data_IF_295670863617
#
_entry.id   IF_295670863617
#
_cell.length_a   1.000
_cell.length_b   1.000
_cell.length_c   1.000
_cell.angle_alpha   90.00
_cell.angle_beta   90.00
_cell.angle_gamma   90.00
#
_symmetry.space_group_name_H-M   'P 1'
#
loop_
_entity.id
_entity.type
_entity.pdbx_description
1 polymer ?
#
# COMPACT_ATOMS: atom_id res chain seq x y z
N UNK A 1 48.73 49.73 1.54
CA UNK A 1 48.73 48.24 1.57
C UNK A 1 47.25 47.86 2.30
N UNK A 2 46.34 47.41 1.80
CA UNK A 2 45.32 47.27 1.83
C UNK A 2 45.06 45.84 2.73
N UNK A 3 44.83 45.80 3.64
CA UNK A 3 44.22 44.67 4.22
C UNK A 3 43.02 43.96 3.81
N UNK A 4 43.33 42.48 3.58
CA UNK A 4 41.92 41.58 3.26
C UNK A 4 40.93 41.32 4.49
N UNK A 5 40.09 41.72 4.98
CA UNK A 5 39.31 41.53 5.64
C UNK A 5 38.55 39.76 5.58
N UNK A 6 39.23 39.04 6.16
CA UNK A 6 39.02 37.65 6.56
C UNK A 6 37.23 37.62 7.58
N UNK A 7 36.41 37.64 6.66
CA UNK A 7 35.38 37.02 7.93
C UNK A 7 35.36 36.01 7.80
N UNK A 8 35.80 35.34 8.84
CA UNK A 8 35.51 33.84 8.65
C UNK A 8 34.09 33.76 9.24
N UNK A 9 33.54 32.96 8.19
CA UNK A 9 32.12 32.49 8.34
C UNK A 9 31.77 31.43 9.25
N UNK A 10 31.84 31.78 10.42
CA UNK A 10 31.51 30.82 11.83
C UNK A 10 29.62 30.50 11.35
N UNK A 11 29.46 31.36 10.52
CA UNK A 11 27.79 30.72 10.42
C UNK A 11 27.74 29.44 8.94
N UNK A 12 28.70 29.48 8.63
CA UNK A 12 28.73 28.10 7.78
C UNK A 12 29.39 26.96 8.24
N UNK A 13 30.09 27.05 8.47
CA UNK A 13 30.81 26.25 10.05
C UNK A 13 30.01 25.63 10.82
N UNK A 14 29.22 26.39 11.62
CA UNK A 14 28.04 26.06 12.44
C UNK A 14 27.13 25.24 11.66
N UNK A 15 26.11 25.29 10.77
CA UNK A 15 24.91 24.86 10.22
C UNK A 15 25.24 23.61 9.52
N UNK A 16 26.62 23.20 8.78
CA UNK A 16 26.97 22.02 8.42
C UNK A 16 27.31 21.15 9.80
N UNK A 17 28.04 21.30 10.81
CA UNK A 17 27.70 20.61 11.82
C UNK A 17 26.16 19.88 12.68
N UNK A 18 25.59 20.86 12.74
CA UNK A 18 24.06 20.96 13.07
C UNK A 18 23.15 19.96 12.39
N UNK A 19 23.50 20.17 10.84
CA UNK A 19 23.03 19.10 9.56
C UNK A 19 23.31 17.68 9.65
N UNK A 20 24.62 17.45 9.82
CA UNK A 20 25.52 16.36 10.03
C UNK A 20 25.15 15.54 11.23
N UNK A 21 25.08 16.09 12.04
CA UNK A 21 24.50 15.74 13.74
C UNK A 21 22.98 15.62 13.56
N UNK A 22 22.28 16.27 12.85
CA UNK A 22 21.19 15.40 12.42
C UNK A 22 20.98 14.15 11.68
N UNK A 23 21.56 14.22 11.06
CA UNK A 23 21.62 13.24 9.92
C UNK A 23 22.63 11.83 10.79
N UNK A 24 23.60 12.38 11.52
CA UNK A 24 23.84 11.18 12.43
C UNK A 24 23.11 10.81 13.26
N UNK A 25 22.04 11.30 13.86
CA UNK A 25 21.17 10.74 14.70
C UNK A 25 19.65 10.45 14.07
N UNK A 26 19.45 10.56 12.82
CA UNK A 26 18.53 9.98 11.65
C UNK A 26 19.02 8.49 11.53
N UNK A 27 20.42 8.24 11.21
CA UNK A 27 20.81 7.27 10.44
C UNK A 27 20.96 6.05 11.77
N UNK A 28 21.23 6.45 13.36
CA UNK A 28 21.33 5.65 14.11
C UNK A 28 19.60 5.03 14.54
N UNK A 29 18.75 6.44 14.44
CA UNK A 29 17.14 5.43 14.65
C UNK A 29 16.68 4.88 13.15
N UNK A 30 17.12 4.83 12.00
CA UNK A 30 16.75 3.86 11.06
C UNK A 30 17.81 2.95 10.96
N UNK A 31 18.62 2.66 11.63
CA UNK A 31 19.69 1.03 12.00
C UNK A 31 19.02 0.25 13.39
N UNK A 32 18.28 1.22 13.94
CA UNK A 32 18.07 0.43 15.63
C UNK A 32 16.51 0.17 14.52
N UNK A 33 15.90 1.31 13.98
CA UNK A 33 13.80 0.53 13.55
C UNK A 33 14.42 -0.74 12.47
N UNK A 34 15.41 -0.73 11.86
CA UNK A 34 15.45 -2.13 10.74
C UNK A 34 15.22 -3.07 10.88
N UNK A 35 16.08 -3.41 12.69
CA UNK A 35 16.02 -4.23 13.36
C UNK A 35 15.09 -4.59 13.93
N UNK A 36 14.04 -4.02 13.62
CA UNK A 36 12.05 -4.39 14.21
C UNK A 36 11.31 -4.16 12.83
N UNK A 37 12.12 -4.09 11.42
CA UNK A 37 11.10 -4.33 10.61
C UNK A 37 11.08 -6.06 10.20
N UNK A 38 11.90 -6.62 10.54
CA UNK A 38 11.85 -8.15 10.57
C UNK A 38 10.57 -8.61 11.63
N UNK A 39 8.88 -8.59 11.33
CA UNK A 39 8.60 -9.31 12.47
C UNK A 39 8.75 -10.65 12.18
N UNK A 40 9.86 -10.89 12.82
CA UNK A 40 9.96 -12.73 12.68
C UNK A 40 8.77 -13.55 13.06
N UNK A 41 8.23 -14.23 12.68
CA UNK A 41 6.90 -14.86 13.17
C UNK A 41 7.53 -15.94 13.98
N UNK A 42 9.31 -16.05 14.21
CA UNK A 42 10.13 -17.02 15.41
C UNK A 42 9.58 -16.07 16.46
N UNK A 43 9.25 -15.00 16.58
CA UNK A 43 8.86 -14.09 18.29
C UNK A 43 7.47 -15.08 19.15
N UNK A 44 6.64 -15.22 17.84
CA UNK A 44 5.32 -15.91 18.33
C UNK A 44 5.77 -17.04 18.67
N UNK A 45 6.18 -18.27 18.13
CA UNK A 45 6.46 -19.50 18.30
C UNK A 45 7.32 -19.63 19.59
N UNK A 46 8.33 -18.55 19.70
CA UNK A 46 9.31 -18.60 21.07
C UNK A 46 8.23 -18.33 22.06
N UNK A 47 7.10 -17.65 21.88
CA UNK A 47 6.69 -17.07 23.69
C UNK A 47 5.59 -18.72 23.64
N UNK A 48 4.93 -19.23 22.66
CA UNK A 48 4.22 -20.45 23.41
C UNK A 48 5.69 -21.46 23.46
N UNK A 49 6.55 -21.40 23.28
CA UNK A 49 7.29 -22.42 23.50
C UNK A 49 8.13 -22.04 24.94
N UNK A 50 8.16 -20.93 25.09
CA UNK A 50 8.79 -20.49 26.31
C UNK A 50 7.74 -20.82 27.78
N UNK A 51 6.59 -20.54 27.62
CA UNK A 51 5.40 -20.86 28.39
C UNK A 51 5.37 -22.34 28.53
N UNK A 52 5.42 -23.17 27.63
CA UNK A 52 5.46 -24.72 27.51
C UNK A 52 6.65 -25.23 28.36
N UNK A 53 7.94 -24.42 28.11
CA UNK A 53 9.03 -24.86 29.56
C UNK A 53 8.75 -24.43 30.78
N UNK A 54 8.17 -23.02 31.30
CA UNK A 54 7.82 -22.57 32.35
C UNK A 54 6.70 -23.47 33.11
N UNK A 55 5.69 -24.11 32.54
CA UNK A 55 4.54 -25.25 32.70
C UNK A 55 5.16 -26.07 33.04
N UNK A 56 6.42 -26.65 32.06
CA UNK A 56 7.02 -27.98 32.50
C UNK A 56 7.96 -28.04 34.02
N UNK A 57 8.69 -26.93 34.09
CA UNK A 57 9.15 -26.27 35.27
C UNK A 57 8.55 -26.45 36.50
N UNK A 58 7.17 -25.99 36.31
CA UNK A 58 6.47 -25.66 37.61
C UNK A 58 6.11 -27.18 38.05
N UNK A 59 5.94 -28.13 37.61
CA UNK A 59 5.22 -29.64 37.28
C UNK A 59 6.41 -30.78 38.34
N UNK A 60 7.35 -29.88 37.50
CA UNK A 60 8.84 -30.72 38.30
C UNK A 60 9.48 -30.03 39.58
N UNK A 61 8.82 -28.62 39.95
CA UNK A 61 8.86 -28.20 41.30
C UNK A 61 8.27 -29.06 42.11
N UNK A 62 6.64 -29.32 41.91
CA UNK A 62 5.93 -30.04 43.12
C UNK A 62 6.65 -31.45 42.79
N UNK A 63 6.37 -31.82 42.20
CA UNK A 63 7.15 -33.25 41.78
C UNK A 63 8.20 -33.04 43.04
N UNK A 64 9.30 -32.65 43.17
CA UNK A 64 10.45 -32.57 43.56
C UNK A 64 9.97 -32.30 45.01
N UNK A 65 8.90 -31.09 45.30
CA UNK A 65 8.61 -31.06 46.63
C UNK A 65 7.75 -31.96 47.20
N UNK A 66 6.97 -32.74 46.64
CA UNK A 66 6.26 -33.85 47.12
C UNK A 66 6.97 -35.27 47.77
N UNK A 67 7.92 -35.38 46.88
CA UNK A 67 9.33 -36.31 46.96
C UNK A 67 10.01 -36.23 48.44
N UNK A 68 9.73 -34.72 48.30
CA UNK A 68 11.28 -34.50 49.70
C UNK A 68 10.41 -34.84 50.83
N UNK A 69 8.71 -34.09 51.01
CA UNK A 69 7.80 -34.43 51.84
C UNK A 69 7.64 -36.08 52.38
N UNK A 70 7.60 -36.88 51.26
CA UNK A 70 7.66 -38.04 51.35
C UNK A 70 8.49 -39.00 52.02
N UNK A 71 10.22 -38.16 51.90
CA UNK A 71 10.77 -38.88 52.36
C UNK A 71 11.66 -38.07 53.96
N UNK A 72 10.35 -37.64 54.36
CA UNK A 72 11.02 -37.20 55.65
C UNK A 72 12.14 -36.26 55.94
N UNK A 73 12.81 -35.94 55.06
CA UNK A 73 13.85 -34.89 54.83
C UNK A 73 13.55 -33.69 55.70
N UNK A 74 14.26 -33.52 56.65
CA UNK A 74 14.03 -32.56 57.66
C UNK A 74 15.42 -31.83 57.25
N UNK A 75 15.34 -30.81 55.73
CA UNK A 75 16.64 -30.06 55.45
C UNK A 75 16.03 -29.13 55.25
N UNK A 76 16.54 -28.42 56.00
CA UNK A 76 15.86 -26.64 56.01
C UNK A 76 16.41 -25.69 54.37
N UNK A 77 17.84 -26.52 54.29
CA UNK A 77 18.29 -25.79 52.68
C UNK A 77 17.52 -25.54 51.90
N UNK A 78 17.13 -27.42 51.91
CA UNK A 78 16.56 -27.74 50.58
C UNK A 78 15.19 -26.86 50.32
N UNK A 79 14.29 -27.09 51.72
CA UNK A 79 13.16 -26.16 51.81
C UNK A 79 13.38 -25.05 51.20
N UNK A 80 14.28 -24.09 51.61
CA UNK A 80 14.47 -22.64 51.33
C UNK A 80 14.74 -22.62 49.89
N UNK A 81 15.89 -23.44 49.44
CA UNK A 81 15.79 -23.36 48.01
C UNK A 81 14.55 -23.20 46.75
N UNK A 82 13.65 -24.81 47.51
CA UNK A 82 12.62 -25.16 46.69
C UNK A 82 11.87 -23.56 46.88
N UNK A 83 11.76 -23.16 48.13
CA UNK A 83 10.91 -21.86 47.99
C UNK A 83 11.22 -20.54 47.44
N UNK A 84 12.83 -20.09 46.96
CA UNK A 84 12.94 -19.58 46.07
C UNK A 84 12.78 -19.73 44.45
N UNK A 85 13.03 -20.89 44.46
CA UNK A 85 13.08 -20.95 42.83
C UNK A 85 11.13 -21.16 42.39
N UNK A 86 10.11 -21.27 43.38
CA UNK A 86 8.97 -21.32 42.98
C UNK A 86 8.52 -20.24 43.10
N UNK A 87 9.14 -18.63 44.20
CA UNK A 87 9.02 -17.35 43.78
C UNK A 87 9.47 -17.22 42.59
N UNK A 88 10.55 -17.36 42.19
CA UNK A 88 11.54 -16.93 40.82
C UNK A 88 11.00 -17.27 39.34
N UNK A 89 9.99 -18.24 39.62
CA UNK A 89 8.75 -19.46 38.59
C UNK A 89 7.72 -18.51 38.71
N UNK A 90 7.08 -18.10 39.92
CA UNK A 90 6.03 -17.13 39.68
C UNK A 90 6.52 -15.79 39.18
N UNK A 91 7.35 -14.92 39.90
CA UNK A 91 7.71 -13.63 38.86
C UNK A 91 8.05 -14.15 37.80
N UNK A 92 8.69 -14.72 37.16
CA UNK A 92 8.91 -15.06 35.84
C UNK A 92 7.51 -15.42 34.87
N UNK A 93 6.59 -15.94 35.21
CA UNK A 93 5.27 -16.15 34.88
C UNK A 93 4.50 -14.87 34.99
N UNK A 94 4.57 -14.04 35.84
CA UNK A 94 4.22 -12.68 35.60
C UNK A 94 4.37 -12.27 35.06
N UNK A 95 6.28 -11.82 34.71
CA UNK A 95 6.46 -11.20 33.39
C UNK A 95 6.17 -11.80 31.90
N UNK A 96 6.14 -12.57 31.84
CA UNK A 96 6.08 -13.49 30.65
C UNK A 96 4.36 -12.94 30.32
N UNK A 97 3.45 -13.01 31.16
CA UNK A 97 2.54 -12.78 30.75
C UNK A 97 2.34 -10.93 30.68
N UNK A 98 3.20 -10.32 31.59
CA UNK A 98 2.97 -8.84 30.92
C UNK A 98 3.21 -8.31 29.79
N UNK A 99 4.46 -9.33 29.23
CA UNK A 99 5.07 -9.60 28.05
C UNK A 99 4.37 -9.66 26.90
N UNK A 100 3.35 -10.58 26.87
CA UNK A 100 2.54 -11.02 25.96
C UNK A 100 1.22 -9.79 25.61
N UNK A 101 0.78 -9.05 27.22
CA UNK A 101 0.00 -8.08 26.86
C UNK A 101 0.53 -6.87 26.08
N UNK A 102 1.91 -6.82 26.34
CA UNK A 102 2.20 -5.19 25.41
C UNK A 102 2.46 -6.26 24.34
N UNK A 103 2.86 -7.46 23.90
CA UNK A 103 3.03 -7.40 22.55
C UNK A 103 1.48 -7.41 21.84
N UNK A 104 0.26 -8.26 22.18
CA UNK A 104 -0.94 -7.67 21.78
C UNK A 104 -1.50 -6.47 21.84
N UNK A 105 -0.88 -5.46 23.02
CA UNK A 105 -0.99 -4.11 22.51
C UNK A 105 -0.25 -3.84 21.28
N UNK A 106 0.72 -3.98 21.43
CA UNK A 106 1.89 -3.22 19.84
C UNK A 106 0.97 -3.44 18.70
N UNK A 107 1.13 -4.78 18.64
CA UNK A 107 0.43 -5.70 17.65
C UNK A 107 -1.02 -4.58 17.29
N UNK A 108 -1.75 -4.55 17.89
CA UNK A 108 -3.12 -3.60 18.07
C UNK A 108 -2.88 -2.27 17.11
N UNK A 109 -1.39 -1.45 18.02
CA UNK A 109 -0.99 -0.51 17.73
C UNK A 109 -0.55 -0.19 15.92
N UNK A 110 -0.17 -1.33 15.81
CA UNK A 110 0.88 -1.54 14.51
C UNK A 110 -0.36 -1.73 12.96
N UNK A 111 -1.66 -2.34 13.80
CA UNK A 111 -2.50 -2.58 12.76
C UNK A 111 -3.31 -1.19 12.49
N UNK A 112 -3.44 -0.56 14.04
CA UNK A 112 -4.07 0.85 13.86
C UNK A 112 -3.31 2.08 12.82
N UNK A 113 -1.78 2.14 13.04
CA UNK A 113 -0.95 2.59 12.26
C UNK A 113 -1.08 2.63 11.02
N UNK A 114 -0.88 1.10 10.33
CA UNK A 114 -1.41 0.44 9.33
C UNK A 114 -2.41 1.02 8.42
N UNK A 115 -3.88 1.03 9.06
CA UNK A 115 -4.53 1.80 9.07
C UNK A 115 -4.72 2.78 8.65
N UNK A 116 -4.28 3.45 9.53
CA UNK A 116 -4.11 4.81 9.14
C UNK A 116 -3.29 5.43 8.41
N UNK A 117 -1.88 5.00 7.94
CA UNK A 117 -1.58 4.89 7.11
C UNK A 117 -1.85 5.05 5.51
N UNK A 118 -2.46 3.44 5.68
CA UNK A 118 -3.28 3.55 3.91
C UNK A 118 -4.27 4.67 3.83
N UNK A 119 -4.93 4.81 5.00
CA UNK A 119 -5.84 6.47 4.64
C UNK A 119 -5.17 7.46 4.96
N UNK A 120 -4.29 7.55 5.11
CA UNK A 120 -3.67 9.49 4.51
C UNK A 120 -2.74 9.29 3.21
N UNK A 121 -2.42 7.71 2.71
CA UNK A 121 -1.73 7.31 1.64
C UNK A 121 -2.70 8.00 0.80
N UNK A 122 -4.44 7.28 0.49
CA UNK A 122 -5.22 7.62 -0.28
C UNK A 122 -5.96 9.14 -0.46
N UNK A 123 -5.10 10.03 -0.68
CA UNK A 123 -5.78 11.62 -1.09
C UNK A 123 -5.64 11.96 -2.34
N UNK A 124 -4.95 11.80 -3.26
CA UNK A 124 -4.91 12.08 -4.27
C UNK A 124 -6.02 11.83 -5.56
N UNK A 125 -6.70 12.32 -5.97
CA UNK A 125 -7.78 11.72 -7.49
C UNK A 125 -7.41 12.14 -8.92
N UNK A 126 -8.28 11.51 -9.52
CA UNK A 126 -7.50 12.69 -11.13
C UNK A 126 -9.26 11.94 -11.40
N UNK A 127 -9.31 12.83 -12.47
CA UNK A 127 -10.71 12.83 -13.63
C UNK A 127 -10.21 12.54 -14.69
N UNK A 128 -11.15 11.56 -15.09
CA UNK A 128 -10.89 11.75 -17.13
C UNK A 128 -12.48 12.20 -17.65
N UNK A 129 -12.27 12.58 -18.65
CA UNK A 129 -13.15 13.33 -19.14
C UNK A 129 -13.22 13.01 -20.66
N UNK A 130 -14.10 12.49 -21.68
CA UNK A 130 -13.73 12.01 -23.42
C UNK A 130 -15.50 13.30 -23.12
N UNK A 131 -14.85 13.97 -24.75
CA UNK A 131 -16.32 14.35 -25.66
C UNK A 131 -15.75 14.55 -26.67
N UNK A 132 -17.01 14.14 -27.17
CA UNK A 132 -17.78 13.46 -28.58
C UNK A 132 -18.18 13.95 -29.88
N UNK A 133 -18.41 14.34 -30.43
CA UNK A 133 -19.04 15.19 -31.86
C UNK A 133 -19.97 14.12 -32.82
N UNK A 134 -19.95 12.80 -32.60
CA UNK A 134 -19.98 12.27 -33.82
C UNK A 134 -21.33 12.17 -33.52
N UNK A 135 -22.62 11.90 -34.64
CA UNK A 135 -23.74 11.26 -34.15
C UNK A 135 -24.16 9.79 -34.56
N UNK A 136 -24.72 9.16 -33.25
CA UNK A 136 -25.07 7.80 -33.19
C UNK A 136 -23.60 7.02 -32.64
N UNK A 137 -22.47 7.61 -32.06
CA UNK A 137 -21.58 7.04 -31.44
C UNK A 137 -21.55 7.40 -29.93
N UNK A 138 -21.33 6.29 -29.44
CA UNK A 138 -20.87 6.45 -28.18
C UNK A 138 -20.07 6.11 -27.46
N UNK A 139 -19.18 6.89 -26.55
CA UNK A 139 -17.48 6.39 -26.53
C UNK A 139 -17.72 6.42 -24.94
N UNK A 140 -17.34 5.23 -24.31
CA UNK A 140 -16.90 4.82 -23.05
C UNK A 140 -14.96 5.23 -22.52
N UNK A 141 -15.18 6.00 -21.42
CA UNK A 141 -13.73 5.76 -20.82
C UNK A 141 -13.84 4.61 -19.80
N UNK A 142 -13.04 4.32 -19.58
CA UNK A 142 -12.11 3.01 -18.67
C UNK A 142 -11.26 2.97 -18.08
N UNK A 143 -11.03 3.13 -16.78
CA UNK A 143 -10.01 3.29 -15.98
C UNK A 143 -9.44 1.88 -15.40
N UNK A 144 -8.56 1.22 -15.37
CA UNK A 144 -8.01 0.10 -14.78
C UNK A 144 -7.17 -0.04 -13.95
N UNK A 145 -7.14 -0.10 -12.68
CA UNK A 145 -6.17 -0.09 -11.37
C UNK A 145 -5.60 -1.27 -11.51
N UNK A 146 -4.27 -2.12 -11.81
CA UNK A 146 -3.55 -2.45 -12.27
C UNK A 146 -3.64 -3.70 -10.40
N UNK A 147 -3.35 -3.33 -9.33
CA UNK A 147 -3.35 -3.92 -7.82
C UNK A 147 -4.29 -3.36 -7.40
N UNK A 148 -5.23 -2.83 -7.47
CA UNK A 148 -6.35 -2.99 -6.04
C UNK A 148 -7.25 -4.05 -6.61
N UNK A 149 -7.62 -5.09 -5.52
CA UNK A 149 -8.79 -5.63 -5.57
C UNK A 149 -10.08 -4.25 -5.34
N UNK A 150 -11.00 -4.80 -5.71
CA UNK A 150 -12.47 -4.05 -5.72
C UNK A 150 -13.00 -4.03 -4.03
N UNK A 151 -14.07 -3.56 -3.61
CA UNK A 151 -14.61 -3.82 -2.63
C UNK A 151 -14.62 -4.84 -1.74
N UNK A 152 -14.95 -5.59 -2.20
CA UNK A 152 -15.38 -6.88 -2.14
C UNK A 152 -13.82 -8.30 -2.17
N UNK A 153 -12.71 -7.26 -1.90
CA UNK A 153 -11.46 -8.43 -2.12
C UNK A 153 -11.10 -8.93 -3.83
N UNK A 154 -12.37 -9.01 -4.68
CA UNK A 154 -11.84 -9.64 -6.25
C UNK A 154 -10.59 -8.36 -6.65
N UNK A 155 -10.07 -9.33 -7.50
CA UNK A 155 -9.17 -8.09 -8.13
C UNK A 155 -10.19 -7.53 -9.17
N UNK A 156 -9.80 -6.35 -9.80
CA UNK A 156 -10.45 -5.05 -10.46
C UNK A 156 -10.56 -6.33 -11.54
N UNK A 157 -12.01 -6.32 -12.53
CA UNK A 157 -12.20 -6.40 -13.94
C UNK A 157 -10.73 -5.77 -14.35
N UNK A 158 -10.12 -6.75 -15.59
CA UNK A 158 -9.23 -6.55 -16.51
C UNK A 158 -10.57 -5.70 -17.50
N UNK A 159 -9.67 -4.86 -18.45
CA UNK A 159 -9.95 -4.18 -19.82
C UNK A 159 -10.65 -5.13 -20.44
N UNK A 160 -12.16 -5.28 -20.98
CA UNK A 160 -12.93 -6.00 -22.29
C UNK A 160 -13.32 -5.05 -22.87
N UNK A 161 -13.62 -4.79 -24.03
CA UNK A 161 -13.54 -3.53 -24.69
C UNK A 161 -15.23 -4.05 -25.49
N UNK A 162 -15.65 -5.34 -25.18
CA UNK A 162 -16.65 -5.74 -25.28
C UNK A 162 -17.73 -5.35 -23.98
N UNK A 163 -17.52 -5.15 -22.73
CA UNK A 163 -18.76 -5.31 -21.83
C UNK A 163 -18.17 -3.37 -21.29
N UNK A 164 -19.43 -2.82 -20.78
CA UNK A 164 -19.70 -2.04 -20.14
C UNK A 164 -18.64 -1.77 -18.58
N UNK A 165 -18.03 -1.23 -18.41
CA UNK A 165 -17.40 -1.30 -16.43
C UNK A 165 -18.15 -0.26 -15.80
N UNK A 166 -18.91 -1.24 -15.07
CA UNK A 166 -19.27 -0.13 -13.64
C UNK A 166 -18.20 0.19 -12.58
N UNK A 167 -18.64 1.75 -11.97
CA UNK A 167 -17.80 1.47 -10.77
C UNK A 167 -17.49 0.50 -9.56
N UNK A 168 -16.14 -0.02 -9.59
CA UNK A 168 -15.83 -1.05 -8.65
C UNK A 168 -14.98 -0.52 -7.58
N UNK A 169 -14.85 0.60 -7.27
CA UNK A 169 -13.65 1.26 -6.26
C UNK A 169 -14.34 2.12 -5.75
N UNK A 170 -14.34 1.75 -4.07
CA UNK A 170 -14.46 2.90 -2.93
C UNK A 170 -14.09 4.60 -3.88
N UNK A 171 -14.54 5.35 -3.62
CA UNK A 171 -14.52 6.59 -4.11
C UNK A 171 -15.01 7.11 -6.03
N UNK A 172 -14.73 6.01 -6.63
CA UNK A 172 -15.11 6.04 -8.13
C UNK A 172 -16.39 6.25 -8.35
N UNK A 173 -16.04 7.45 -9.14
CA UNK A 173 -17.50 7.65 -9.89
C UNK A 173 -18.07 7.77 -11.34
N UNK A 174 -18.49 7.20 -12.13
CA UNK A 174 -18.61 7.42 -13.75
C UNK A 174 -20.32 7.63 -13.89
N UNK A 175 -19.92 8.35 -15.08
CA UNK A 175 -21.23 9.20 -15.49
C UNK A 175 -21.03 9.08 -16.95
N UNK A 176 -22.35 8.68 -17.27
CA UNK A 176 -22.06 8.99 -18.72
C UNK A 176 -23.11 9.22 -19.51
N UNK A 177 -22.97 10.42 -20.39
CA UNK A 177 -23.64 11.47 -21.17
C UNK A 177 -23.59 11.22 -22.57
N UNK A 178 -23.60 10.02 -22.81
CA UNK A 178 -23.35 9.43 -24.29
C UNK A 178 -24.43 10.48 -25.41
N UNK A 179 -25.25 10.89 -25.59
CA UNK A 179 -26.69 11.38 -25.73
C UNK A 179 -25.67 12.75 -26.11
N UNK A 180 -25.15 13.76 -25.19
CA UNK A 180 -24.18 14.91 -24.92
C UNK A 180 -23.25 14.61 -25.80
N UNK A 181 -22.46 13.44 -26.07
CA UNK A 181 -21.26 13.23 -26.75
C UNK A 181 -20.33 13.14 -25.30
N UNK A 182 -20.70 12.85 -24.44
CA UNK A 182 -19.87 12.97 -22.94
C UNK A 182 -19.32 11.75 -21.96
N UNK A 183 -18.26 10.91 -21.69
CA UNK A 183 -17.86 10.50 -20.77
C UNK A 183 -17.20 11.19 -19.85
N UNK A 184 -17.63 10.72 -18.26
CA UNK A 184 -16.50 11.19 -17.11
C UNK A 184 -16.39 9.69 -16.17
N UNK A 185 -15.05 9.88 -16.11
CA UNK A 185 -14.70 8.98 -14.61
C UNK A 185 -13.81 9.83 -13.54
N UNK A 186 -14.50 9.85 -12.73
CA UNK A 186 -13.79 10.28 -11.45
C UNK A 186 -13.17 8.95 -10.48
N UNK A 187 -11.72 8.87 -10.74
CA UNK A 187 -10.90 8.30 -9.25
C UNK A 187 -10.96 9.01 -8.21
N UNK A 188 -11.82 8.70 -6.95
CA UNK A 188 -12.22 9.77 -6.00
C UNK A 188 -10.68 9.29 -4.89
N UNK A 189 -10.25 8.49 -4.95
CA UNK A 189 -9.08 8.17 -4.48
C UNK A 189 -8.04 7.09 -5.11
N UNK A 190 -6.60 7.17 -5.12
CA UNK A 190 -5.64 5.95 -5.57
C UNK A 190 -4.98 5.40 -4.27
N UNK A 191 -4.58 4.52 -4.39
CA UNK A 191 -3.08 4.21 -3.34
C UNK A 191 -2.19 4.24 -4.03
N UNK A 192 -1.20 4.91 -2.91
CA UNK A 192 0.54 4.93 -3.11
C UNK A 192 0.93 3.55 -4.06
N UNK A 193 1.37 4.10 -5.21
CA UNK A 193 2.46 3.33 -6.25
C UNK A 193 1.50 2.45 -6.91
N UNK A 194 0.37 2.51 -7.16
CA UNK A 194 -0.77 2.29 -8.09
C UNK A 194 -0.31 2.61 -9.58
N UNK A 195 -0.82 1.63 -10.32
CA UNK A 195 -0.96 2.09 -12.16
C UNK A 195 -2.45 1.94 -12.40
N UNK A 196 -2.74 3.11 -13.07
CA UNK A 196 -4.06 3.52 -13.99
C UNK A 196 -3.67 2.97 -15.05
N UNK A 197 -4.51 2.70 -15.66
CA UNK A 197 -4.44 2.46 -17.43
C UNK A 197 -5.96 2.93 -18.11
N UNK A 198 -5.76 3.82 -18.39
CA UNK A 198 -7.07 4.37 -18.67
C UNK A 198 -7.24 4.23 -20.75
N UNK A 199 -8.26 3.73 -21.32
CA UNK A 199 -8.72 3.75 -21.98
C UNK A 199 -9.86 4.50 -23.10
N UNK A 200 -10.15 4.80 -23.88
CA UNK A 200 -10.79 5.02 -24.33
C UNK A 200 -11.77 3.81 -25.38
N UNK A 201 -13.20 4.00 -25.48
CA UNK A 201 -13.56 2.39 -26.47
C UNK A 201 -15.46 3.56 -26.62
N UNK A 202 -15.36 2.86 -28.35
CA UNK A 202 -16.78 2.38 -28.69
C UNK A 202 -17.44 1.57 -27.83
N UNK A 203 -18.32 1.89 -27.49
CA UNK A 203 -19.70 1.09 -26.53
C UNK A 203 -20.51 0.57 -27.93
N UNK A 204 -20.74 1.12 -29.01
CA UNK A 204 -21.63 0.88 -30.08
C UNK A 204 -20.42 0.87 -31.45
N UNK A 205 -19.87 -0.13 -31.50
CA UNK A 205 -18.70 -0.31 -32.84
C UNK A 205 -19.38 -0.10 -34.04
N UNK A 206 -20.79 -0.89 -34.16
CA UNK A 206 -21.30 -1.47 -35.39
C UNK A 206 -21.98 -0.03 -35.58
N UNK A 207 -22.42 0.94 -34.97
CA UNK A 207 -22.93 2.19 -35.28
C UNK A 207 -22.28 2.96 -35.99
N UNK A 208 -21.21 3.42 -35.54
CA UNK A 208 -19.71 4.18 -36.31
C UNK A 208 -19.85 4.01 -38.26
N UNK A 209 -20.46 4.73 -38.50
CA UNK A 209 -20.55 4.98 -39.96
C UNK A 209 -19.20 5.52 -40.02
N UNK A 210 -18.03 6.80 -39.65
CA UNK A 210 -17.56 7.41 -40.18
C UNK A 210 -16.02 7.65 -39.14
N UNK A 211 -14.95 7.56 -38.77
CA UNK A 211 -14.00 7.66 -37.71
C UNK A 211 -14.41 8.50 -36.54
N UNK A 212 -14.63 8.42 -35.71
CA UNK A 212 -14.92 9.39 -35.15
C UNK A 212 -13.95 10.42 -33.93
N UNK A 213 -13.96 11.74 -34.09
CA UNK A 213 -12.69 12.24 -33.15
C UNK A 213 -13.27 12.24 -31.84
N UNK A 214 -12.26 12.24 -30.69
CA UNK A 214 -12.70 11.78 -29.41
C UNK A 214 -11.48 13.02 -28.82
N UNK A 215 -12.02 13.92 -27.90
CA UNK A 215 -11.34 14.62 -27.02
C UNK A 215 -11.17 14.36 -25.75
N UNK A 216 -10.19 14.07 -25.14
CA UNK A 216 -10.01 13.47 -23.46
C UNK A 216 -9.25 13.72 -22.76
N UNK A 217 -9.92 14.95 -21.51
CA UNK A 217 -9.26 15.18 -20.95
C UNK A 217 -8.68 14.58 -19.60
N UNK A 218 -7.58 14.44 -18.74
CA UNK A 218 -7.04 13.74 -17.65
C UNK A 218 -6.67 14.74 -16.75
N UNK A 219 -7.21 14.75 -15.33
CA UNK A 219 -6.64 16.37 -14.92
C UNK A 219 -7.21 15.79 -13.75
N UNK A 220 -5.76 15.98 -12.29
CA UNK A 220 -5.10 15.71 -11.47
C UNK A 220 -4.56 17.21 -10.84
N UNK A 221 -5.09 17.03 -9.39
CA UNK A 221 -4.28 18.62 -8.68
C UNK A 221 -3.02 18.28 -9.35
N UNK A 222 -2.95 20.10 -9.68
CA UNK A 222 -1.54 20.46 -10.73
C UNK A 222 -1.31 20.38 -11.72
N UNK A 223 -2.39 19.37 -12.45
CA UNK A 223 -1.78 19.00 -13.54
C UNK A 223 -3.31 18.21 -14.49
N UNK A 224 -3.01 18.98 -15.95
CA UNK A 224 -4.22 18.79 -16.80
C UNK A 224 -3.46 18.46 -17.90
N UNK A 225 -3.82 17.67 -18.70
CA UNK A 225 -3.20 17.20 -20.34
C UNK A 225 -4.40 16.53 -21.35
N UNK A 226 -4.40 17.09 -22.19
CA UNK A 226 -5.22 16.72 -23.23
C UNK A 226 -4.94 15.69 -24.19
N UNK A 227 -6.11 14.73 -24.80
CA UNK A 227 -5.51 13.96 -25.94
C UNK A 227 -6.44 14.07 -26.83
N UNK A 228 -5.96 14.07 -28.08
CA UNK A 228 -7.29 13.80 -29.24
C UNK A 228 -6.70 12.19 -29.84
N UNK A 229 -7.94 11.80 -30.11
CA UNK A 229 -7.80 10.25 -30.85
C UNK A 229 -8.96 10.04 -31.76
N UNK A 230 -8.64 9.46 -32.66
CA UNK A 230 -10.03 8.50 -33.95
C UNK A 230 -10.25 7.30 -33.32
N UNK A 231 -11.51 7.12 -32.86
CA UNK A 231 -11.66 5.88 -33.13
C UNK A 231 -12.75 5.44 -34.39
N UNK A 232 -12.44 4.15 -34.34
CA UNK A 232 -13.10 3.71 -35.63
C UNK A 232 -13.75 2.04 -35.71
N UNK A 233 -14.48 1.99 -36.30
CA UNK A 233 -14.56 0.21 -36.68
C UNK A 233 -13.29 -0.36 -36.61
N UNK A 234 -12.35 -0.34 -37.19
CA UNK A 234 -11.49 -1.00 -37.23
C UNK A 234 -10.15 -0.75 -35.86
N UNK A 235 -10.58 0.49 -35.40
CA UNK A 235 -9.44 0.50 -33.95
C UNK A 235 -10.79 1.17 -32.93
N UNK A 236 -11.51 0.28 -32.42
CA UNK A 236 -12.93 0.60 -31.77
C UNK A 236 -12.19 0.94 -30.12
N UNK A 237 -11.30 1.15 -29.70
CA UNK A 237 -10.60 1.57 -28.49
C UNK A 237 -9.15 1.71 -28.53
N UNK A 238 -8.60 2.30 -27.86
CA UNK A 238 -7.50 3.18 -27.49
C UNK A 238 -6.65 3.22 -25.97
N UNK A 239 -5.49 2.52 -25.71
CA UNK A 239 -4.59 2.63 -24.83
C UNK A 239 -4.19 3.87 -24.42
N UNK A 240 -4.91 4.70 -23.70
CA UNK A 240 -4.70 6.40 -23.65
C UNK A 240 -3.38 6.88 -22.81
N UNK A 241 -3.34 6.36 -21.87
CA UNK A 241 -2.75 7.04 -21.16
C UNK A 241 -2.48 6.28 -19.70
N UNK A 242 -1.22 6.30 -18.80
CA UNK A 242 -0.39 5.56 -17.89
C UNK A 242 -0.60 6.26 -16.73
N UNK A 243 -1.49 6.15 -15.82
CA UNK A 243 -1.36 7.48 -14.34
C UNK A 243 -0.84 6.16 -13.30
N UNK A 244 0.14 6.66 -13.06
CA UNK A 244 1.08 6.37 -11.50
C UNK A 244 1.09 7.31 -10.85
N UNK A 245 0.95 6.78 -9.41
CA UNK A 245 0.90 7.33 -8.12
C UNK A 245 1.97 7.23 -7.46
N UNK A 246 3.36 8.31 -7.21
CA UNK A 246 4.03 7.84 -7.15
C UNK A 246 4.41 8.33 -5.59
N UNK A 247 4.51 7.05 -4.61
CA UNK A 247 5.04 7.24 -3.45
C UNK A 247 6.23 8.17 -2.80
N UNK A 248 7.06 8.35 -3.80
CA UNK A 248 8.48 9.34 -3.25
C UNK A 248 8.24 10.56 -3.32
N UNK A 249 7.31 11.22 -3.63
CA UNK A 249 6.96 13.02 -3.90
C UNK A 249 6.12 13.08 -2.81
N UNK A 250 6.38 13.44 -1.64
CA UNK A 250 6.13 14.07 -0.76
C UNK A 250 4.48 14.29 -0.77
N UNK A 251 3.55 14.92 -1.68
CA UNK A 251 2.55 15.00 -2.03
C UNK A 251 1.60 14.10 -2.56
N UNK A 252 2.26 13.12 -2.94
CA UNK A 252 1.43 11.20 -3.66
C UNK A 252 1.12 12.22 -5.16
N UNK A 253 1.56 12.84 -6.18
CA UNK A 253 1.38 13.32 -7.23
C UNK A 253 1.07 12.05 -8.21
N UNK A 254 0.21 12.42 -9.19
CA UNK A 254 -0.07 11.51 -10.54
C UNK A 254 1.24 11.96 -11.38
N UNK A 255 1.91 11.15 -11.75
CA UNK A 255 2.71 11.08 -13.29
C UNK A 255 1.72 10.12 -14.37
N UNK A 256 1.36 11.11 -15.59
CA UNK A 256 0.98 10.71 -16.33
C UNK A 256 2.33 10.45 -17.75
N UNK A 257 1.93 9.21 -18.11
CA UNK A 257 2.84 8.71 -19.22
C UNK A 257 2.23 8.30 -20.35
N UNK A 258 2.17 8.95 -21.70
CA UNK A 258 2.01 8.43 -22.45
C UNK A 258 2.63 7.13 -23.33
N UNK A 259 1.36 6.14 -23.45
CA UNK A 259 1.99 4.72 -24.21
C UNK A 259 2.77 4.82 -25.48
N UNK A 260 4.13 4.69 -25.65
CA UNK A 260 4.57 4.32 -27.10
C UNK A 260 3.65 2.96 -27.67
N UNK A 261 4.02 3.01 -28.87
CA UNK A 261 3.26 2.20 -29.90
C UNK A 261 3.64 0.70 -29.36
N UNK A 262 4.84 0.43 -28.76
CA UNK A 262 5.27 -1.07 -28.17
C UNK A 262 4.25 -1.16 -27.45
N UNK A 263 4.16 -0.23 -26.09
CA UNK A 263 2.80 -0.24 -25.01
C UNK A 263 1.63 -1.03 -25.43
N UNK A 264 1.22 -0.23 -26.41
CA UNK A 264 -0.26 -0.01 -26.90
C UNK A 264 -0.45 -1.81 -28.15
N UNK A 265 0.51 -1.92 -28.44
CA UNK A 265 1.21 -3.19 -29.02
C UNK A 265 0.50 -4.39 -28.34
N UNK A 266 1.68 -4.46 -27.68
CA UNK A 266 1.80 -5.33 -25.98
C UNK A 266 0.25 -5.31 -25.44
N UNK A 267 -0.36 -4.09 -24.87
CA UNK A 267 -1.50 -3.96 -24.85
C UNK A 267 -2.76 -4.61 -25.77
N UNK A 268 -2.31 -4.60 -26.98
CA UNK A 268 -3.77 -5.07 -27.97
C UNK A 268 -3.46 -6.57 -27.65
N UNK A 269 -2.15 -7.41 -27.62
CA UNK A 269 -1.69 -8.70 -27.77
C UNK A 269 -2.50 -9.17 -26.53
N UNK A 270 -2.66 -8.68 -25.03
CA UNK A 270 -3.11 -8.91 -24.17
C UNK A 270 -4.54 -8.75 -23.74
N UNK A 271 -4.91 -7.99 -24.45
CA UNK A 271 -6.63 -8.36 -24.34
C UNK A 271 -6.82 -9.05 -25.80
N UNK A 272 -6.39 -9.12 -26.70
CA UNK A 272 -6.50 -10.78 -27.57
C UNK A 272 -6.39 -11.46 -26.41
N UNK A 273 -5.77 -11.79 -26.28
CA UNK A 273 -5.13 -13.33 -25.50
C UNK A 273 -5.96 -13.57 -24.26
N UNK A 274 -6.55 -12.21 -23.19
CA UNK A 274 -7.22 -12.56 -22.54
C UNK A 274 -8.80 -13.37 -22.92
N UNK A 275 -9.21 -12.62 -23.72
CA UNK A 275 -10.87 -13.03 -24.24
C UNK A 275 -10.50 -14.16 -25.41
N UNK A 276 -9.33 -14.64 -25.73
CA UNK A 276 -9.56 -16.36 -26.44
C UNK A 276 -9.53 -17.05 -24.97
N UNK A 277 -9.26 -16.63 -23.67
CA UNK A 277 -9.14 -17.28 -22.34
C UNK A 277 -11.00 -17.84 -22.21
N UNK A 278 -11.72 -16.77 -22.21
CA UNK A 278 -12.81 -16.74 -21.57
C UNK A 278 -14.21 -17.58 -22.37
#
# INVERSE_FOLDING_TARGET
MRRASRDISIFNLSMMDVVTGAMGAFLIVMVVLARYYESDPANKENVEALQAELSSARDRLREIDSALRRAGVDNGDAYSAISRATRNLEDAETDAENLREQLDQAEAEIDRKDERIRSLQSRRGFAVTSTWACAGVDVDVYVWDTQTSAKDGSPAPYFDPGRTQWHNWTGDFRSDFGDRGIDVWLVGSSVANTTHKVYIKLANPAAVASPCRVTTVIVAEGFARSYERILSRTEPWIYLAQARQNSDLEQGDFEFFDPTETDSEAERREVARRRASQ
#
